data_IF_516408906265
#
_entry.id   IF_516408906265
#
_cell.length_a   1.000
_cell.length_b   1.000
_cell.length_c   1.000
_cell.angle_alpha   90.00
_cell.angle_beta   90.00
_cell.angle_gamma   90.00
#
_symmetry.space_group_name_H-M   'P 1'
#
loop_
_entity.id
_entity.type
_entity.pdbx_description
1 polymer ?
#
# COMPACT_ATOMS: atom_id res chain seq x y z
N UNK A 1 18.02 19.24 -7.77
CA UNK A 1 17.98 18.10 -6.94
C UNK A 1 17.04 17.94 -5.87
N UNK A 2 15.75 18.62 -5.52
CA UNK A 2 15.06 18.22 -4.67
C UNK A 2 14.05 17.47 -4.96
N UNK A 3 14.29 16.30 -5.02
CA UNK A 3 12.51 15.34 -4.43
C UNK A 3 12.14 15.23 -3.66
N UNK A 4 11.06 15.62 -3.51
CA UNK A 4 9.50 15.73 -2.25
C UNK A 4 9.50 14.73 -1.93
N UNK A 5 10.07 13.55 -0.65
CA UNK A 5 9.20 12.16 -0.30
C UNK A 5 8.09 13.15 0.46
N UNK A 6 7.06 12.42 0.02
CA UNK A 6 5.46 12.34 0.98
C UNK A 6 5.01 11.23 1.30
N UNK A 7 4.33 11.00 2.03
CA UNK A 7 3.39 9.70 3.00
C UNK A 7 2.15 9.58 2.66
N UNK A 8 1.39 8.91 2.33
CA UNK A 8 0.32 9.03 1.81
C UNK A 8 -0.39 7.83 2.61
N UNK A 9 -1.95 8.48 3.60
CA UNK A 9 -2.24 7.02 5.08
C UNK A 9 -3.87 7.41 3.92
N UNK A 10 -4.34 6.40 3.58
CA UNK A 10 -6.11 6.50 2.97
C UNK A 10 -6.31 4.83 2.90
N UNK A 11 -7.67 4.58 3.35
CA UNK A 11 -8.30 3.91 3.03
C UNK A 11 -8.39 2.95 1.34
N UNK A 12 -8.70 4.19 0.23
CA UNK A 12 -8.54 3.66 -1.01
C UNK A 12 -7.31 3.81 -1.65
N UNK A 13 -6.69 1.81 -1.09
CA UNK A 13 -5.83 1.43 -1.93
C UNK A 13 -5.38 1.32 -3.19
N UNK A 14 -6.71 1.03 -3.93
CA UNK A 14 -6.79 1.19 -5.43
C UNK A 14 -6.00 2.56 -6.11
N UNK A 15 -6.39 3.64 -5.76
CA UNK A 15 -5.84 4.84 -5.84
C UNK A 15 -4.17 5.32 -5.36
N UNK A 16 -4.51 4.88 -4.03
CA UNK A 16 -2.79 5.08 -3.38
C UNK A 16 -1.88 4.09 -4.20
N UNK A 17 -2.02 3.19 -4.07
CA UNK A 17 -0.97 1.99 -5.10
C UNK A 17 -0.60 2.86 -6.61
N UNK A 18 -1.43 3.46 -7.29
CA UNK A 18 -1.11 3.87 -8.55
C UNK A 18 -0.40 4.91 -8.35
N UNK A 19 0.03 5.38 -7.41
CA UNK A 19 0.65 7.05 -7.20
C UNK A 19 1.97 6.57 -6.29
N UNK A 20 2.32 5.33 -5.83
CA UNK A 20 3.19 5.59 -4.33
C UNK A 20 4.07 4.60 -5.28
N UNK A 21 5.59 4.52 -4.29
CA UNK A 21 6.34 3.70 -4.81
C UNK A 21 6.35 2.30 -3.93
N UNK A 22 6.27 2.50 -2.79
CA UNK A 22 6.49 1.53 -1.87
C UNK A 22 5.12 1.71 -0.89
N UNK A 23 4.69 0.41 -0.06
CA UNK A 23 3.30 0.77 0.54
C UNK A 23 3.60 -0.61 1.64
N UNK A 24 2.67 -0.24 2.91
CA UNK A 24 2.61 -0.69 4.21
C UNK A 24 1.53 -0.68 4.18
N UNK A 25 0.84 -2.20 4.90
CA UNK A 25 -0.15 -1.96 5.49
C UNK A 25 -0.63 -2.37 6.76
N UNK A 26 -1.27 -1.77 7.44
CA UNK A 26 -1.08 -1.95 8.73
C UNK A 26 -2.73 -2.32 9.40
N UNK A 27 -2.76 -3.42 10.38
CA UNK A 27 -3.93 -4.18 11.21
C UNK A 27 -3.73 -3.92 12.17
N UNK A 28 -4.46 -3.60 12.98
CA UNK A 28 -4.51 -4.13 14.33
C UNK A 28 -3.29 -3.06 15.21
N UNK A 29 -2.38 -2.23 14.72
CA UNK A 29 -1.08 -2.07 15.17
C UNK A 29 0.14 -2.59 14.29
N UNK A 30 -0.52 -3.73 13.74
CA UNK A 30 0.47 -4.39 13.21
C UNK A 30 0.85 -4.19 11.73
N UNK A 31 2.15 -4.49 11.17
CA UNK A 31 2.42 -4.46 9.31
C UNK A 31 2.15 -5.56 9.46
N UNK A 32 1.54 -6.10 8.31
CA UNK A 32 0.98 -7.18 7.56
C UNK A 32 1.36 -7.14 6.30
N UNK A 33 2.26 -6.07 5.86
CA UNK A 33 2.75 -6.45 4.44
C UNK A 33 3.49 -5.25 4.38
N UNK A 34 4.81 -4.98 3.67
CA UNK A 34 5.35 -4.10 3.12
C UNK A 34 6.09 -4.37 2.14
N UNK A 35 6.38 -3.42 0.81
CA UNK A 35 6.64 -4.06 -0.52
C UNK A 35 6.39 -2.86 -1.39
N UNK A 36 6.96 -2.98 -2.73
CA UNK A 36 6.38 -2.42 -3.89
C UNK A 36 5.11 -2.27 -4.04
N UNK A 37 4.74 -0.90 -4.92
CA UNK A 37 3.09 -1.05 -5.51
C UNK A 37 2.97 -2.07 -6.45
N UNK A 38 4.03 -3.07 -7.60
CA UNK A 38 4.25 -4.02 -8.13
C UNK A 38 3.49 -4.91 -7.36
N UNK A 39 4.70 -5.20 -6.86
CA UNK A 39 4.41 -6.32 -5.45
C UNK A 39 3.26 -6.64 -5.07
N UNK A 40 2.11 -5.65 -4.71
CA UNK A 40 1.31 -5.52 -4.10
C UNK A 40 0.15 -5.79 -4.79
N UNK A 41 0.63 -4.77 -6.09
CA UNK A 41 -0.56 -5.26 -7.57
C UNK A 41 -0.71 -6.77 -8.11
N UNK A 42 0.98 -7.67 -7.88
CA UNK A 42 0.61 -8.73 -8.58
C UNK A 42 -0.33 -9.64 -7.35
N UNK A 43 -0.76 -9.41 -6.23
CA UNK A 43 -1.22 -9.72 -4.89
C UNK A 43 -2.73 -9.47 -5.05
N UNK A 44 -3.82 -9.79 -6.25
CA UNK A 44 -4.66 -9.20 -5.50
C UNK A 44 -5.87 -9.64 -4.39
N UNK A 45 -5.07 -11.18 -4.00
CA UNK A 45 -5.85 -11.70 -2.75
C UNK A 45 -5.15 -10.93 -1.42
N UNK A 46 -3.91 -10.43 -1.30
CA UNK A 46 -3.60 -10.01 0.21
C UNK A 46 -4.26 -8.49 0.52
N UNK A 47 -4.79 -8.23 -0.81
CA UNK A 47 -5.61 -6.55 -0.38
C UNK A 47 -6.97 -7.25 0.05
N UNK A 48 -7.64 -8.23 -0.62
CA UNK A 48 -8.71 -8.50 -0.14
C UNK A 48 -8.60 -9.32 1.00
N UNK A 49 -7.70 -10.02 1.29
CA UNK A 49 -7.58 -10.50 3.04
C UNK A 49 -7.48 -9.22 4.10
N UNK A 50 -6.92 -8.33 3.50
CA UNK A 50 -6.43 -7.15 4.70
C UNK A 50 -7.03 -6.21 4.86
N UNK A 51 -8.05 -6.03 3.52
CA UNK A 51 -8.63 -4.58 3.83
C UNK A 51 -10.02 -4.44 3.19
N UNK A 52 -10.51 -5.87 3.16
CA UNK A 52 -12.17 -6.17 3.13
C UNK A 52 -12.61 -5.70 1.56
N UNK A 53 -12.34 -5.98 0.90
CA UNK A 53 -12.77 -5.47 -0.46
C UNK A 53 -13.57 -6.64 -1.47
#
# INVERSE_FOLDING_TARGET
>A
DSGISSVIVDKNWKHVTQVTDRNVILVKGEVVFHGSSDALRSRPELLEQYLGV
#
